data_IF_081502686323
#
_entry.id   IF_081502686323
#
_cell.length_a   1.000
_cell.length_b   1.000
_cell.length_c   1.000
_cell.angle_alpha   90.00
_cell.angle_beta   90.00
_cell.angle_gamma   90.00
#
_symmetry.space_group_name_H-M   'P 1'
#
loop_
_entity.id
_entity.type
_entity.pdbx_description
1 polymer ?
#
# COMPACT_ATOMS: atom_id res chain seq x y z
N UNK A 1 14.61 -22.10 10.33
CA UNK A 1 15.09 -20.92 10.81
C UNK A 1 13.47 -20.39 9.83
N UNK A 2 12.36 -19.47 10.79
CA UNK A 2 11.15 -18.96 9.89
C UNK A 2 11.67 -17.82 8.62
N UNK A 3 11.17 -17.91 7.57
CA UNK A 3 10.93 -16.75 7.23
C UNK A 3 10.86 -15.47 7.33
N UNK A 4 9.76 -15.27 8.51
CA UNK A 4 9.44 -14.23 9.35
C UNK A 4 9.72 -14.15 10.25
N UNK A 5 10.18 -12.82 11.20
CA UNK A 5 10.76 -13.05 12.50
C UNK A 5 9.55 -12.10 13.31
N UNK A 6 10.21 -11.94 14.50
CA UNK A 6 9.20 -11.39 15.75
C UNK A 6 8.51 -9.75 15.06
N UNK A 7 9.18 -8.97 14.42
CA UNK A 7 8.71 -8.32 14.17
C UNK A 7 7.56 -7.84 12.75
N UNK A 8 7.90 -8.68 11.81
CA UNK A 8 6.67 -9.08 11.05
C UNK A 8 5.45 -10.01 11.20
N UNK A 9 5.53 -10.78 12.10
CA UNK A 9 5.02 -11.38 12.87
C UNK A 9 3.50 -10.35 13.74
N UNK A 10 4.36 -9.22 14.30
CA UNK A 10 3.79 -8.17 14.91
C UNK A 10 3.07 -7.38 13.53
N UNK A 11 3.86 -6.90 13.02
CA UNK A 11 3.11 -6.42 11.53
C UNK A 11 1.80 -6.94 10.91
N UNK A 12 1.79 -8.36 11.04
CA UNK A 12 0.73 -9.32 10.43
C UNK A 12 -0.21 -8.80 11.08
N UNK A 13 -0.02 -9.24 12.76
CA UNK A 13 -1.20 -9.68 13.47
C UNK A 13 -1.95 -8.04 13.67
N UNK A 14 -1.10 -6.79 13.52
CA UNK A 14 -1.45 -5.37 13.57
C UNK A 14 -2.49 -5.15 12.28
N UNK A 15 -2.13 -5.88 11.17
CA UNK A 15 -2.74 -5.66 9.61
C UNK A 15 -3.72 -6.15 9.63
N UNK A 16 -3.51 -7.51 9.92
CA UNK A 16 -4.94 -8.74 9.97
C UNK A 16 -6.44 -8.12 10.67
N UNK A 17 -5.68 -7.60 12.05
CA UNK A 17 -6.66 -7.42 13.26
C UNK A 17 -7.75 -5.30 12.15
N UNK A 18 -6.44 -4.75 11.71
CA UNK A 18 -7.35 -3.50 11.18
C UNK A 18 -8.35 -3.92 9.83
N UNK A 19 -7.38 -4.85 8.84
CA UNK A 19 -8.11 -5.55 8.40
C UNK A 19 -10.00 -5.75 8.61
N UNK A 20 -9.63 -7.06 9.19
CA UNK A 20 -11.04 -7.89 9.84
C UNK A 20 -11.87 -6.53 10.46
N UNK A 21 -11.67 -5.35 10.85
CA UNK A 21 -12.51 -3.85 11.70
C UNK A 21 -12.70 -3.13 10.64
N UNK A 22 -12.05 -3.02 9.52
CA UNK A 22 -12.41 -1.64 8.36
C UNK A 22 -12.36 -2.10 6.76
N UNK A 23 -11.93 -3.49 7.01
CA UNK A 23 -12.24 -3.52 5.37
C UNK A 23 -13.22 -4.63 5.43
N UNK A 24 -13.10 -6.11 6.13
CA UNK A 24 -14.01 -7.37 5.66
C UNK A 24 -15.65 -6.90 5.72
N UNK A 25 -15.97 -6.15 6.63
CA UNK A 25 -16.99 -5.75 6.93
C UNK A 25 -17.44 -4.59 5.84
N UNK A 26 -17.23 -4.40 5.20
CA UNK A 26 -17.37 -3.59 3.81
C UNK A 26 -17.00 -3.99 2.44
N UNK A 27 -16.73 -5.36 2.15
CA UNK A 27 -16.23 -5.37 1.14
C UNK A 27 -17.24 -5.83 -0.16
N UNK A 28 -18.29 -6.13 0.57
CA UNK A 28 -19.81 -6.62 -0.61
C UNK A 28 -20.13 -5.08 -0.83
N UNK A 29 -20.46 -3.65 -0.23
CA UNK A 29 -20.97 -3.21 -0.39
C UNK A 29 -19.95 -2.28 -1.26
N UNK A 30 -18.64 -2.01 -1.09
CA UNK A 30 -17.69 -1.26 -1.81
C UNK A 30 -17.79 -2.69 -3.17
N UNK A 31 -18.25 -3.67 -3.24
CA UNK A 31 -17.90 -4.43 -4.87
C UNK A 31 -19.34 -3.82 -5.66
N UNK A 32 -20.00 -3.66 -4.81
CA UNK A 32 -21.57 -3.45 -5.41
C UNK A 32 -21.23 -1.68 -6.07
N UNK A 33 -20.41 -0.81 -5.20
CA UNK A 33 -20.86 0.51 -5.75
C UNK A 33 -19.37 0.71 -6.30
N UNK A 34 -18.41 -0.08 -6.56
CA UNK A 34 -17.13 -0.09 -7.78
C UNK A 34 -16.20 0.76 -7.03
N UNK A 35 -16.67 1.12 -5.50
CA UNK A 35 -15.58 2.28 -4.97
C UNK A 35 -15.43 1.93 -3.73
N UNK A 36 -13.75 2.39 -3.28
CA UNK A 36 -13.41 1.81 -2.02
C UNK A 36 -13.22 3.36 -1.61
N UNK A 37 -14.06 3.71 -0.27
CA UNK A 37 -13.80 4.98 0.33
C UNK A 37 -12.52 5.62 0.90
N UNK A 38 -11.65 6.27 -0.34
CA UNK A 38 -10.46 7.41 0.41
C UNK A 38 -10.45 7.03 1.57
N UNK A 39 -10.82 7.52 2.33
CA UNK A 39 -10.33 7.74 4.15
C UNK A 39 -9.47 6.04 4.47
N UNK A 40 -10.10 5.16 3.65
CA UNK A 40 -9.38 4.23 4.14
C UNK A 40 -8.10 4.60 3.68
N UNK A 41 -7.18 4.73 2.53
CA UNK A 41 -6.10 5.42 2.64
C UNK A 41 -5.34 5.85 4.00
N UNK A 42 -5.97 7.17 4.25
CA UNK A 42 -5.69 7.92 5.53
C UNK A 42 -5.52 6.68 6.55
N UNK A 43 -6.68 5.87 6.93
CA UNK A 43 -6.83 5.06 8.05
C UNK A 43 -5.50 4.12 7.93
N UNK A 44 -5.23 3.66 7.07
CA UNK A 44 -3.86 2.74 6.70
C UNK A 44 -2.76 3.06 7.02
N UNK A 45 -2.48 4.78 6.21
CA UNK A 45 -1.18 5.33 6.68
C UNK A 45 -1.17 5.26 7.92
N UNK A 46 -2.12 6.56 8.71
CA UNK A 46 -2.10 6.81 9.87
C UNK A 46 -1.64 5.60 11.11
N UNK A 47 -1.73 3.98 10.46
CA UNK A 47 -1.32 2.90 11.16
C UNK A 47 0.27 2.83 10.59
N UNK A 48 0.89 3.39 9.89
CA UNK A 48 2.26 3.03 9.51
C UNK A 48 2.47 1.92 8.60
N UNK A 49 1.11 1.60 8.07
CA UNK A 49 1.09 0.14 6.82
C UNK A 49 1.48 0.59 5.78
N UNK A 50 1.26 2.33 5.38
CA UNK A 50 1.80 2.39 3.62
C UNK A 50 3.22 3.05 3.91
N UNK A 51 4.35 3.20 4.47
CA UNK A 51 4.99 4.20 4.26
C UNK A 51 6.06 3.30 4.86
N UNK A 52 6.27 2.15 5.29
CA UNK A 52 7.30 1.18 5.34
C UNK A 52 8.90 1.47 5.05
N UNK A 53 8.79 1.36 3.54
CA UNK A 53 10.03 1.41 3.01
C UNK A 53 10.11 3.04 2.25
N UNK A 54 9.43 3.80 2.94
CA UNK A 54 9.78 5.68 2.62
C UNK A 54 10.36 6.08 4.03
N UNK A 55 11.88 6.66 3.65
CA UNK A 55 12.25 6.85 4.70
C UNK A 55 11.51 7.81 5.56
N UNK A 56 12.34 7.96 7.28
CA UNK A 56 12.08 8.47 8.23
C UNK A 56 11.46 9.88 8.01
N UNK A 57 12.55 10.50 7.30
CA UNK A 57 12.60 12.41 7.29
C UNK A 57 11.40 12.66 6.18
N UNK A 58 10.58 11.60 5.57
CA UNK A 58 9.32 11.50 4.70
C UNK A 58 7.77 11.16 5.38
N UNK A 59 8.71 11.05 7.34
CA UNK A 59 7.07 9.83 7.44
C UNK A 59 6.93 8.62 6.99
N UNK A 60 7.71 8.05 6.72
CA UNK A 60 7.77 6.39 6.53
C UNK A 60 8.42 6.08 7.87
N UNK A 61 8.50 4.58 7.79
CA UNK A 61 8.97 3.52 8.59
C UNK A 61 10.78 2.99 8.42
N UNK A 62 11.35 3.75 7.16
CA UNK A 62 12.70 3.82 7.27
C UNK A 62 13.06 2.63 6.36
N UNK A 63 12.30 1.25 6.53
CA UNK A 63 13.02 0.04 6.67
C UNK A 63 12.96 -0.46 5.09
N UNK A 64 13.81 -0.81 4.46
CA UNK A 64 13.62 -1.73 2.93
C UNK A 64 13.83 -3.39 3.08
N UNK A 65 12.93 -3.98 3.93
CA UNK A 65 12.58 -5.23 3.81
C UNK A 65 11.07 -5.56 3.06
N UNK A 66 10.64 -6.40 2.14
CA UNK A 66 10.11 -6.53 1.01
C UNK A 66 8.73 -7.28 1.63
N UNK A 67 9.43 -8.23 3.05
CA UNK A 67 8.49 -9.25 3.47
C UNK A 67 7.35 -8.16 3.81
N UNK A 68 7.93 -7.26 4.10
CA UNK A 68 6.24 -6.53 4.94
C UNK A 68 5.11 -6.16 3.71
N UNK A 69 5.63 -6.13 2.62
CA UNK A 69 4.51 -6.24 1.31
C UNK A 69 4.33 -7.39 1.07
N UNK A 70 5.29 -8.86 1.18
CA UNK A 70 4.38 -10.22 1.08
C UNK A 70 3.34 -9.83 2.36
N UNK A 71 3.65 -9.90 3.29
CA UNK A 71 2.34 -9.92 4.53
C UNK A 71 1.39 -9.17 4.05
N UNK A 72 1.47 -8.05 3.38
CA UNK A 72 0.28 -7.46 3.05
C UNK A 72 -0.92 -7.98 1.77
N UNK A 73 -0.01 -8.37 0.59
CA UNK A 73 -0.71 -10.15 -0.05
C UNK A 73 -0.99 -10.82 0.59
N UNK A 74 -0.41 -11.51 1.55
CA UNK A 74 -1.00 -12.71 2.05
C UNK A 74 -2.13 -12.20 2.97
N UNK A 75 -2.37 -11.15 3.42
CA UNK A 75 -3.45 -10.65 4.53
C UNK A 75 -4.38 -10.36 3.60
N UNK A 76 -4.94 -9.47 2.72
CA UNK A 76 -5.27 -9.41 1.95
C UNK A 76 -6.01 -10.71 1.02
N UNK A 77 -5.10 -11.87 0.73
CA UNK A 77 -5.84 -13.13 0.61
C UNK A 77 -6.19 -13.28 1.59
N UNK A 78 -6.16 -13.94 2.34
CA UNK A 78 -6.77 -14.17 3.87
C UNK A 78 -8.18 -13.66 3.78
N UNK A 79 -8.19 -12.31 3.83
CA UNK A 79 -9.03 -11.62 4.21
C UNK A 79 -10.24 -11.71 3.09
N UNK A 80 -10.18 -12.30 2.19
CA UNK A 80 -10.79 -12.47 0.69
C UNK A 80 -11.42 -10.82 0.13
N UNK A 81 -10.37 -10.08 0.46
CA UNK A 81 -10.30 -8.31 0.03
C UNK A 81 -9.39 -8.46 -1.41
N UNK A 82 -8.84 -9.22 -1.82
CA UNK A 82 -8.10 -8.81 -3.37
C UNK A 82 -8.87 -7.79 -4.20
N UNK A 83 -10.24 -7.89 -4.35
CA UNK A 83 -10.48 -6.86 -5.33
C UNK A 83 -10.77 -5.70 -4.51
N UNK A 84 -11.28 -5.45 -3.63
CA UNK A 84 -11.24 -3.96 -2.57
C UNK A 84 -10.31 -3.70 -2.36
N UNK A 85 -9.17 -4.53 -1.86
CA UNK A 85 -7.87 -4.19 -1.08
C UNK A 85 -6.88 -4.04 -2.28
N UNK A 86 -6.96 -4.39 -3.44
CA UNK A 86 -5.89 -3.86 -4.86
C UNK A 86 -5.44 -2.80 -4.89
N UNK A 87 -5.51 -1.84 -4.21
CA UNK A 87 -5.45 -0.28 -4.43
C UNK A 87 -3.99 -0.18 -3.38
N UNK A 88 -3.89 -0.70 -2.31
CA UNK A 88 -2.95 -1.02 -1.12
C UNK A 88 -1.63 -1.69 -1.89
N UNK A 89 -1.51 -3.13 -2.37
CA UNK A 89 -0.08 -3.35 -2.85
C UNK A 89 0.26 -2.60 -4.10
N UNK A 90 -0.54 -1.89 -4.88
CA UNK A 90 -0.12 -0.78 -6.12
C UNK A 90 0.39 -0.18 -5.39
N UNK A 91 -0.16 0.49 -4.52
CA UNK A 91 0.39 1.98 -3.91
C UNK A 91 1.83 1.78 -3.08
N UNK A 92 2.21 0.06 -2.07
CA UNK A 92 2.70 0.20 -1.78
C UNK A 92 4.28 -0.35 -2.47
N UNK A 93 3.88 -1.46 -3.17
CA UNK A 93 4.80 -2.20 -3.71
C UNK A 93 5.29 -2.11 -5.26
N UNK A 94 4.70 -1.38 -6.11
CA UNK A 94 4.60 -0.31 -7.18
C UNK A 94 4.95 1.11 -7.42
N UNK A 95 4.21 1.79 -6.42
CA UNK A 95 4.36 3.07 -6.68
C UNK A 95 5.56 3.89 -5.64
N UNK A 96 5.27 3.34 -4.86
CA UNK A 96 6.58 3.54 -3.79
C UNK A 96 7.74 3.59 -4.23
N UNK A 97 8.21 2.57 -4.64
CA UNK A 97 9.59 2.28 -5.72
C UNK A 97 9.67 3.32 -6.63
N UNK A 98 8.77 3.31 -7.18
CA UNK A 98 8.55 4.88 -8.25
C UNK A 98 9.18 6.03 -7.73
N UNK A 99 8.42 6.22 -7.06
CA UNK A 99 8.57 7.41 -5.96
C UNK A 99 10.06 7.85 -5.18
N UNK A 100 10.69 6.69 -4.71
CA UNK A 100 11.97 6.50 -3.73
C UNK A 100 13.02 6.75 -4.83
N UNK A 101 12.93 5.75 -6.53
CA UNK A 101 14.06 5.57 -6.70
C UNK A 101 13.98 6.92 -7.93
N UNK A 102 13.05 7.55 -8.69
CA UNK A 102 12.91 8.37 -9.73
C UNK A 102 12.37 9.65 -9.73
N UNK A 103 12.13 9.69 -8.21
CA UNK A 103 11.77 11.35 -7.69
C UNK A 103 13.66 11.77 -7.36
N UNK A 104 13.59 13.48 -7.92
CA UNK A 104 14.23 14.29 -6.99
C UNK A 104 14.08 14.33 -5.85
N UNK A 105 14.96 15.05 -5.31
CA UNK A 105 15.05 15.64 -3.68
C UNK A 105 13.32 16.45 -3.61
N UNK A 106 13.13 17.94 -4.54
CA UNK A 106 12.44 18.48 -4.14
C UNK A 106 10.97 17.68 -4.15
N UNK A 107 10.66 16.97 -5.64
CA UNK A 107 9.81 15.71 -5.80
C UNK A 107 9.88 14.98 -4.35
N UNK A 108 10.15 14.19 -3.91
CA UNK A 108 10.73 13.30 -2.68
C UNK A 108 9.51 14.10 -1.68
N UNK A 109 10.69 15.52 -1.28
CA UNK A 109 9.79 16.25 0.06
C UNK A 109 8.68 16.74 -0.16
N UNK A 110 7.81 16.71 -1.30
CA UNK A 110 6.69 17.34 -1.97
C UNK A 110 5.60 15.96 -1.77
N UNK A 111 5.97 14.85 -2.28
CA UNK A 111 4.84 13.85 -2.34
C UNK A 111 5.55 12.72 -1.14
N UNK A 112 6.36 12.34 -1.02
CA UNK A 112 6.48 11.14 0.00
C UNK A 112 5.87 10.96 1.22
N UNK A 113 5.76 12.66 2.03
CA UNK A 113 4.82 12.31 3.39
C UNK A 113 3.54 12.36 3.27
N UNK A 114 2.34 13.06 1.91
CA UNK A 114 1.10 12.32 1.52
C UNK A 114 1.11 11.03 1.18
N UNK A 115 2.10 10.51 0.19
CA UNK A 115 1.95 8.96 -0.06
C UNK A 115 2.68 8.05 1.52
N UNK A 116 3.09 8.41 2.25
CA UNK A 116 3.28 7.69 3.43
C UNK A 116 2.00 7.73 4.29
N UNK A 117 1.01 8.68 4.23
CA UNK A 117 0.34 9.02 5.10
C UNK A 117 -1.10 8.39 4.80
N UNK A 118 -1.57 8.34 3.29
CA UNK A 118 -2.71 8.10 2.48
C UNK A 118 -3.11 9.54 2.19
N UNK A 119 -2.60 10.48 2.21
CA UNK A 119 -3.02 11.54 2.06
C UNK A 119 -3.56 11.60 0.45
N UNK A 120 -2.50 10.84 0.08
CA UNK A 120 -2.08 11.12 -1.45
C UNK A 120 -2.44 9.43 -1.89
N UNK A 121 -3.09 9.23 -2.50
CA UNK A 121 -3.22 8.15 -3.23
C UNK A 121 -2.42 8.25 -4.82
N UNK A 122 -1.38 7.03 -4.89
CA UNK A 122 -0.85 6.67 -6.20
C UNK A 122 -1.81 5.78 -7.46
N UNK A 123 -1.02 5.94 -8.49
CA UNK A 123 -1.64 5.56 -9.38
C UNK A 123 -0.77 5.09 -10.31
N UNK A 124 -1.12 4.37 -11.49
CA UNK A 124 -0.02 4.05 -12.48
C UNK A 124 -1.07 4.40 -13.86
N UNK A 125 -0.92 4.84 -14.72
CA UNK A 125 -1.65 4.72 -16.26
C UNK A 125 -0.29 4.49 -17.08
N UNK A 126 -0.14 3.29 -18.09
CA UNK A 126 0.39 2.54 -18.71
C UNK A 126 0.11 2.74 -20.17
N UNK A 127 -0.86 2.22 -20.66
CA UNK A 127 -1.88 1.97 -21.50
C UNK A 127 -2.01 3.01 -22.40
N UNK A 128 -1.47 3.29 -23.58
CA UNK A 128 -1.62 4.27 -24.59
C UNK A 128 -2.59 4.14 -25.58
N UNK A 129 -3.24 5.01 -26.41
CA UNK A 129 -3.57 4.57 -27.90
C UNK A 129 -3.10 3.48 -28.95
N UNK A 130 -1.88 3.37 -28.58
CA UNK A 130 -1.02 2.91 -29.29
C UNK A 130 -0.14 1.67 -29.12
N UNK A 131 -0.33 1.08 -27.37
CA UNK A 131 0.29 0.57 -26.58
C UNK A 131 -0.38 -0.29 -25.70
N UNK A 132 -0.29 -1.34 -25.52
CA UNK A 132 -1.32 -2.23 -24.47
C UNK A 132 0.14 -3.32 -23.61
N UNK A 133 -0.04 -4.44 -24.11
CA UNK A 133 1.04 -5.20 -23.78
C UNK A 133 2.31 -5.10 -23.95
N UNK A 134 2.47 -4.11 -24.77
CA UNK A 134 3.96 -4.01 -25.81
C UNK A 134 4.29 -2.79 -24.99
N UNK A 135 5.29 -2.72 -24.34
CA UNK A 135 5.32 -0.90 -23.40
C UNK A 135 6.67 -0.59 -24.36
N UNK A 136 7.41 -1.26 -24.80
CA UNK A 136 8.66 -0.74 -25.26
C UNK A 136 8.76 0.31 -26.66
#
# INVERSE_FOLDING_TARGET
MSYYDDDHEMFRSSLRGWLAMNVVPNIDQWEADGIVPRQLFADAGSQGFLGMAIAEEFGGGGIDDFRFNHIWAEELAYAAAGGSGAGFPLHVDVLVPYFTEFCNDEQKARWLPGIASGELITAVAMTEPGTGSDLA
#
